data_IF_316108111728
#
_entry.id   IF_316108111728
#
_cell.length_a   1.000
_cell.length_b   1.000
_cell.length_c   1.000
_cell.angle_alpha   90.00
_cell.angle_beta   90.00
_cell.angle_gamma   90.00
#
_symmetry.space_group_name_H-M   'P 1'
#
loop_
_entity.id
_entity.type
_entity.pdbx_description
1 polymer ?
#
# COMPACT_ATOMS: atom_id res chain seq x y z
N UNK A 1 14.70 6.03 -12.91
CA UNK A 1 15.34 6.92 -11.57
C UNK A 1 14.20 5.64 -11.04
N UNK A 2 15.66 5.81 -9.60
CA UNK A 2 14.71 4.80 -8.48
C UNK A 2 13.53 5.13 -7.81
N UNK A 3 12.85 4.89 -7.88
CA UNK A 3 11.33 5.13 -6.87
C UNK A 3 11.68 6.06 -5.59
N UNK A 4 10.99 6.61 -5.02
CA UNK A 4 11.23 7.03 -3.37
C UNK A 4 10.63 5.76 -2.54
N UNK A 5 11.49 5.28 -1.67
CA UNK A 5 11.38 4.77 -0.37
C UNK A 5 10.02 5.00 -0.05
N UNK A 6 8.70 4.02 0.20
CA UNK A 6 7.96 4.22 1.55
C UNK A 6 8.25 4.24 2.83
N UNK A 7 8.17 4.73 3.57
CA UNK A 7 9.01 5.81 4.78
C UNK A 7 7.49 5.94 6.14
N UNK A 8 6.25 5.98 5.94
CA UNK A 8 5.28 5.40 6.54
C UNK A 8 4.26 4.73 5.90
N UNK A 9 3.75 3.78 6.67
CA UNK A 9 2.49 3.10 5.78
C UNK A 9 1.14 3.40 7.00
N UNK A 10 0.13 3.69 7.16
CA UNK A 10 -0.74 3.73 8.29
C UNK A 10 -2.26 3.60 7.67
N UNK A 11 -3.26 2.57 8.46
CA UNK A 11 -4.28 2.27 7.76
C UNK A 11 -5.10 3.52 8.09
N UNK A 12 -6.17 3.64 7.27
CA UNK A 12 -7.24 4.48 7.44
C UNK A 12 -8.58 4.27 7.68
N UNK A 13 -8.97 3.16 7.05
CA UNK A 13 -9.86 2.51 7.22
C UNK A 13 -10.09 0.69 6.38
N UNK A 14 -11.07 -0.07 5.92
CA UNK A 14 -11.37 -0.97 5.45
C UNK A 14 -10.85 -1.04 4.20
N UNK A 15 -9.55 -1.90 4.15
CA UNK A 15 -9.15 -1.67 2.38
C UNK A 15 -8.33 -0.38 2.38
N UNK A 16 -7.88 0.23 3.40
CA UNK A 16 -7.84 1.72 2.92
C UNK A 16 -6.38 1.89 3.93
N UNK A 17 -5.38 2.32 3.58
CA UNK A 17 -4.24 2.74 3.83
C UNK A 17 -3.57 4.10 3.71
N UNK A 18 -3.01 4.61 4.17
CA UNK A 18 -2.05 6.41 3.77
C UNK A 18 -1.03 6.24 3.56
N UNK A 19 0.31 6.12 2.98
CA UNK A 19 1.41 5.87 2.06
C UNK A 19 1.92 7.19 2.54
N UNK A 20 3.40 7.32 3.08
CA UNK A 20 4.06 8.55 2.57
C UNK A 20 5.60 8.15 2.31
N UNK A 21 5.97 8.70 1.32
CA UNK A 21 6.90 8.98 0.52
C UNK A 21 8.66 9.27 1.43
N UNK A 22 10.26 8.65 1.04
CA UNK A 22 11.02 9.94 1.04
C UNK A 22 11.27 11.36 0.80
N UNK A 23 10.83 11.40 -0.31
CA UNK A 23 10.48 12.66 -1.11
C UNK A 23 9.28 14.01 -0.38
N UNK A 24 8.74 13.34 0.65
CA UNK A 24 7.94 14.00 0.94
C UNK A 24 6.15 13.83 0.48
N UNK A 25 6.08 12.93 -0.62
CA UNK A 25 4.49 12.07 -0.89
C UNK A 25 4.15 12.00 -0.28
N UNK A 26 2.40 12.06 -0.17
CA UNK A 26 2.01 11.14 0.68
C UNK A 26 0.52 10.98 -0.50
N UNK A 27 0.10 9.40 -0.03
CA UNK A 27 -1.52 9.42 -0.78
C UNK A 27 -1.86 7.88 -0.36
N UNK A 28 -2.86 7.88 -0.67
CA UNK A 28 -3.94 7.30 -0.57
C UNK A 28 -4.25 6.12 -0.93
N UNK A 29 -4.18 4.88 -0.33
CA UNK A 29 -4.37 3.64 -1.67
C UNK A 29 -5.48 2.87 -0.89
N UNK A 30 -6.48 2.37 -1.86
CA UNK A 30 -7.49 2.05 -2.07
C UNK A 30 -7.47 0.54 -2.51
N UNK A 31 -7.84 -0.54 -1.45
CA UNK A 31 -7.60 -1.48 -2.32
C UNK A 31 -9.25 -2.22 -2.32
N UNK A 32 -9.80 -2.64 -3.66
CA UNK A 32 -10.89 -3.15 -3.82
C UNK A 32 -11.21 -4.87 -3.60
N UNK A 33 -11.66 -5.26 -2.84
CA UNK A 33 -11.64 -6.59 -2.53
C UNK A 33 -11.88 -7.95 -3.45
N UNK A 34 -12.60 -7.16 -4.59
CA UNK A 34 -13.24 -7.82 -6.27
C UNK A 34 -11.62 -7.63 -7.21
N UNK A 35 -9.93 -7.43 -6.39
CA UNK A 35 -9.35 -7.12 -7.22
C UNK A 35 -8.20 -8.28 -6.33
N UNK A 36 -8.52 -8.53 -4.99
CA UNK A 36 -8.10 -9.28 -4.35
C UNK A 36 -7.84 -10.69 -4.56
N UNK A 37 -7.16 -11.29 -5.34
CA UNK A 37 -7.11 -12.64 -5.41
C UNK A 37 -6.01 -12.90 -5.05
N UNK A 38 -5.68 -14.48 -5.13
CA UNK A 38 -4.27 -15.48 -4.69
C UNK A 38 -3.44 -14.96 -3.16
N UNK A 39 -2.39 -14.88 -3.49
CA UNK A 39 -2.05 -13.78 -1.96
C UNK A 39 -2.58 -12.84 -1.29
N UNK A 40 -3.34 -12.16 -1.83
CA UNK A 40 -3.93 -10.83 -1.64
C UNK A 40 -5.21 -10.62 -1.01
N UNK A 41 -5.90 -12.68 -0.89
CA UNK A 41 -7.06 -12.29 -0.41
C UNK A 41 -7.23 -12.34 1.46
N UNK A 42 -5.72 -12.55 1.68
CA UNK A 42 -5.71 -12.46 3.36
C UNK A 42 -6.19 -10.74 3.35
N UNK A 43 -5.50 -9.81 2.31
CA UNK A 43 -5.74 -8.88 2.97
C UNK A 43 -7.51 -8.12 2.78
N UNK A 44 -8.26 -8.76 2.61
CA UNK A 44 -9.56 -8.64 2.86
C UNK A 44 -10.30 -8.88 4.25
N UNK A 45 -8.88 -9.57 5.41
CA UNK A 45 -9.29 -9.64 6.84
C UNK A 45 -8.70 -8.76 7.43
N UNK A 46 -9.72 -7.49 8.01
CA UNK A 46 -9.25 -6.45 8.45
C UNK A 46 -8.46 -6.37 9.93
N UNK A 47 -8.56 -7.79 10.36
CA UNK A 47 -7.16 -7.58 11.48
C UNK A 47 -5.91 -8.14 10.90
N UNK A 48 -6.03 -9.00 9.71
CA UNK A 48 -4.89 -8.99 9.01
C UNK A 48 -3.97 -7.47 8.09
N UNK A 49 -4.90 -7.51 7.70
CA UNK A 49 -4.51 -5.74 7.14
C UNK A 49 -4.19 -4.65 7.59
N UNK A 50 -4.96 -4.66 8.89
CA UNK A 50 -3.94 -3.67 9.81
C UNK A 50 -2.91 -3.80 10.20
N UNK A 51 -1.86 -5.28 10.29
CA UNK A 51 -0.47 -5.30 10.34
C UNK A 51 0.58 -4.96 9.24
N UNK A 52 -0.22 -4.13 8.41
CA UNK A 52 0.84 -3.44 7.94
C UNK A 52 2.18 -2.74 8.63
N UNK A 53 3.57 -2.98 7.40
CA UNK A 53 4.59 -2.52 8.07
C UNK A 53 4.69 -2.39 7.52
N UNK A 54 6.16 -1.04 7.16
CA UNK A 54 7.41 -0.99 5.84
C UNK A 54 8.83 -1.49 6.59
N UNK A 55 9.30 -1.95 5.24
CA UNK A 55 10.54 -2.88 5.53
C UNK A 55 11.10 -2.33 4.31
N UNK A 56 12.34 -1.93 4.11
CA UNK A 56 13.14 -1.96 2.87
C UNK A 56 12.55 -0.84 1.73
N UNK A 57 11.75 0.18 1.99
CA UNK A 57 10.94 0.67 1.58
C UNK A 57 9.31 0.16 0.65
N UNK A 58 9.28 -1.14 0.94
CA UNK A 58 8.17 -1.48 0.94
C UNK A 58 6.81 -1.66 1.15
N UNK A 59 5.72 -1.54 1.52
CA UNK A 59 4.54 -2.06 2.21
C UNK A 59 4.55 -3.49 2.36
N UNK A 60 5.13 -4.07 3.72
CA UNK A 60 4.90 -5.40 3.98
C UNK A 60 3.69 -5.71 4.94
N UNK A 61 3.40 -6.84 4.87
CA UNK A 61 2.01 -7.59 5.38
C UNK A 61 2.83 -8.65 5.91
N UNK A 62 2.42 -9.74 6.77
CA UNK A 62 2.50 -10.85 7.35
C UNK A 62 2.64 -12.07 6.35
N UNK A 63 3.62 -13.16 6.12
CA UNK A 63 3.25 -14.04 5.06
C UNK A 63 3.79 -13.47 3.79
N UNK A 64 5.10 -12.84 3.23
CA UNK A 64 5.29 -12.86 2.17
C UNK A 64 4.81 -11.81 1.21
N UNK A 65 3.61 -11.19 1.73
CA UNK A 65 2.92 -10.02 1.19
C UNK A 65 3.49 -8.72 1.23
N UNK A 66 4.37 -8.15 -0.31
CA UNK A 66 4.85 -6.72 -0.43
C UNK A 66 3.99 -6.36 -1.36
N UNK A 67 4.09 -4.89 -1.57
CA UNK A 67 3.95 -4.00 -2.46
C UNK A 67 4.96 -3.31 -2.57
N UNK A 68 5.10 -2.90 -3.91
CA UNK A 68 6.47 -2.08 -4.30
C UNK A 68 5.51 -0.63 -4.73
N UNK A 69 6.86 0.13 -4.28
CA UNK A 69 6.94 1.55 -4.21
C UNK A 69 6.61 2.40 -5.23
N UNK A 70 6.75 1.61 -6.15
CA UNK A 70 6.45 2.13 -7.73
C UNK A 70 5.01 2.53 -8.29
N UNK A 71 4.52 1.27 -8.16
CA UNK A 71 2.69 1.33 -8.79
C UNK A 71 2.53 2.11 -8.21
N UNK A 72 2.59 2.43 -6.50
CA UNK A 72 1.77 3.26 -5.67
C UNK A 72 2.37 4.90 -5.73
N UNK A 73 3.41 5.07 -6.39
CA UNK A 73 3.94 6.15 -6.47
C UNK A 73 3.58 6.74 -8.11
N UNK A 74 3.36 5.83 -8.91
CA UNK A 74 3.17 6.80 -10.30
C UNK A 74 1.38 7.20 -9.88
N UNK A 75 0.56 6.32 -8.79
CA UNK A 75 -0.68 6.18 -9.29
C UNK A 75 -0.98 7.65 -8.20
N UNK A 76 -0.28 7.59 -6.84
CA UNK A 76 -0.52 8.95 -6.31
C UNK A 76 -0.11 10.04 -6.69
N UNK A 77 1.17 9.88 -8.14
CA UNK A 77 1.61 11.46 -7.83
C UNK A 77 1.19 11.61 -8.99
N UNK A 78 0.07 11.07 -9.99
CA UNK A 78 -0.87 11.39 -11.12
C UNK A 78 -2.27 11.70 -10.41
N UNK A 79 -2.46 11.21 -9.52
CA UNK A 79 -4.36 11.14 -8.88
C UNK A 79 -4.39 11.76 -7.40
N UNK A 80 -3.06 11.67 -6.91
CA UNK A 80 -3.17 11.84 -5.09
C UNK A 80 -3.70 9.99 -4.17
N UNK A 81 -4.09 9.71 -5.20
CA UNK A 81 -4.60 8.42 -4.73
C UNK A 81 -4.42 6.80 -5.59
N UNK A 82 -3.99 5.98 -5.31
CA UNK A 82 -4.35 4.68 -5.94
C UNK A 82 -5.16 3.53 -5.30
N UNK A 83 -5.68 3.66 -6.18
CA UNK A 83 -7.22 2.52 -6.17
C UNK A 83 -6.97 1.33 -6.93
N UNK A 84 -6.49 0.60 -6.24
CA UNK A 84 -5.99 -0.93 -6.53
C UNK A 84 -7.51 -1.66 -7.11
N UNK A 85 -8.37 -1.73 -8.10
CA UNK A 85 -9.74 -2.37 -8.32
C UNK A 85 -10.02 -1.97 -10.24
#
# INVERSE_FOLDING_TARGET
MPYPDVIEARVTGNLQFQVRFSDGLEGRVEMRPGHLFGVFERLKNPDYFKRIAVTDGFVCWPDEIDLAPDAMYDAIRENGEWVLG
#
